data_IF_945183069031
#
_entry.id   IF_945183069031
#
_cell.length_a   1.000
_cell.length_b   1.000
_cell.length_c   1.000
_cell.angle_alpha   90.00
_cell.angle_beta   90.00
_cell.angle_gamma   90.00
#
_symmetry.space_group_name_H-M   'P 1'
#
loop_
_entity.id
_entity.type
_entity.pdbx_description
1 polymer ?
#
# COMPACT_ATOMS: atom_id res chain seq x y z
N UNK A 1 17.06 -7.26 29.91
CA UNK A 1 16.17 -7.88 28.64
C UNK A 1 15.42 -6.66 27.76
N UNK A 2 16.18 -5.79 26.76
CA UNK A 2 15.87 -4.51 25.85
C UNK A 2 14.70 -5.31 24.90
N UNK A 3 13.37 -5.93 25.41
CA UNK A 3 12.24 -5.99 24.59
C UNK A 3 11.89 -4.81 23.82
N UNK A 4 13.08 -4.56 22.43
CA UNK A 4 12.94 -3.28 21.35
C UNK A 4 11.27 -4.04 20.71
N UNK A 5 10.16 -3.97 21.55
CA UNK A 5 9.10 -3.72 21.02
C UNK A 5 8.37 -2.66 20.33
N UNK A 6 9.45 -2.16 19.24
CA UNK A 6 9.09 -1.78 17.64
C UNK A 6 8.31 -2.31 16.67
N UNK A 7 7.10 -2.26 16.63
CA UNK A 7 7.09 -3.10 14.97
C UNK A 7 7.59 -2.48 13.81
N UNK A 8 8.20 -4.13 13.65
CA UNK A 8 9.08 -4.07 11.91
C UNK A 8 9.07 -3.22 10.75
N UNK A 9 9.55 -2.46 11.01
CA UNK A 9 9.65 -1.20 9.10
C UNK A 9 8.76 -2.06 8.38
N UNK A 10 8.29 -0.97 7.47
CA UNK A 10 7.99 -1.52 6.02
C UNK A 10 9.22 -2.10 5.17
N UNK A 11 10.35 -1.57 5.99
CA UNK A 11 11.64 -2.21 4.99
C UNK A 11 12.21 -3.41 5.52
N UNK A 12 12.16 -3.46 6.73
CA UNK A 12 12.57 -4.77 7.16
C UNK A 12 11.44 -5.94 7.00
N UNK A 13 10.05 -5.65 7.20
CA UNK A 13 9.00 -6.89 6.41
C UNK A 13 9.34 -6.97 4.93
N UNK A 14 9.27 -5.96 3.91
CA UNK A 14 9.96 -6.41 2.92
C UNK A 14 10.69 -7.30 2.22
N UNK A 15 12.29 -6.98 3.20
CA UNK A 15 13.28 -7.94 2.92
C UNK A 15 12.75 -9.57 4.05
N UNK A 16 12.08 -9.38 4.87
CA UNK A 16 11.94 -10.67 5.38
C UNK A 16 10.95 -11.55 4.54
N UNK A 17 10.04 -10.95 3.50
CA UNK A 17 9.42 -11.05 2.58
C UNK A 17 9.88 -11.92 1.17
N UNK A 18 11.18 -11.03 0.87
CA UNK A 18 12.66 -11.91 -0.01
C UNK A 18 12.87 -12.92 0.15
N UNK A 19 12.98 -13.06 1.61
CA UNK A 19 14.21 -14.15 2.23
C UNK A 19 13.05 -15.49 2.25
N UNK A 20 11.88 -15.46 2.75
CA UNK A 20 10.70 -16.29 2.60
C UNK A 20 10.60 -16.51 1.23
N UNK A 21 10.11 -15.91 0.67
CA UNK A 21 10.38 -16.36 -0.77
C UNK A 21 11.44 -17.05 -1.63
N UNK A 22 12.44 -16.97 -1.39
CA UNK A 22 13.77 -17.47 -1.81
C UNK A 22 13.61 -18.75 -0.96
N UNK A 23 13.26 -18.92 0.13
CA UNK A 23 13.30 -20.52 1.17
C UNK A 23 12.53 -21.20 0.32
N UNK A 24 11.25 -20.54 0.40
CA UNK A 24 9.47 -21.40 -0.57
C UNK A 24 10.33 -22.14 -1.67
N UNK A 25 11.31 -21.36 -2.69
CA UNK A 25 11.89 -21.62 -4.14
C UNK A 25 12.36 -23.25 -4.17
N UNK A 26 12.86 -23.33 -2.82
CA UNK A 26 13.81 -24.32 -2.95
C UNK A 26 13.80 -25.30 -1.73
N UNK A 27 12.71 -24.72 -1.00
CA UNK A 27 11.89 -25.82 0.15
C UNK A 27 11.23 -27.15 -0.62
N UNK A 28 12.02 -28.39 0.09
CA UNK A 28 11.02 -29.39 -0.41
C UNK A 28 10.37 -30.53 0.34
N UNK A 29 10.58 -30.00 1.72
CA UNK A 29 9.84 -30.96 2.64
C UNK A 29 7.97 -29.79 3.08
N UNK A 30 7.29 -30.87 3.02
CA UNK A 30 6.08 -30.54 3.03
C UNK A 30 5.98 -29.81 4.37
N UNK A 31 6.16 -30.00 5.39
CA UNK A 31 5.89 -29.36 6.83
C UNK A 31 6.22 -28.00 7.12
N UNK A 32 7.66 -28.03 6.42
CA UNK A 32 8.30 -26.73 6.34
C UNK A 32 7.77 -25.82 5.46
N UNK A 33 7.31 -26.24 4.51
CA UNK A 33 6.79 -25.32 3.18
C UNK A 33 5.40 -24.45 4.03
N UNK A 34 4.61 -25.58 4.29
CA UNK A 34 3.73 -25.08 5.42
C UNK A 34 3.79 -23.75 6.46
N UNK A 35 4.87 -23.93 7.16
CA UNK A 35 5.28 -22.87 7.63
C UNK A 35 5.83 -21.83 7.25
N UNK A 36 6.71 -22.07 6.29
CA UNK A 36 6.90 -20.61 5.47
C UNK A 36 5.85 -20.01 4.93
N UNK A 37 5.28 -20.72 4.49
CA UNK A 37 3.58 -20.49 3.27
C UNK A 37 3.03 -19.25 4.85
N UNK A 38 2.89 -19.97 6.21
CA UNK A 38 2.05 -19.36 7.23
C UNK A 38 2.88 -17.85 7.12
N UNK A 39 3.90 -18.18 7.34
CA UNK A 39 5.02 -16.56 7.64
C UNK A 39 5.26 -16.09 6.91
N UNK A 40 4.68 -16.00 5.38
CA UNK A 40 4.78 -15.14 4.34
C UNK A 40 3.54 -14.66 4.27
N UNK A 41 2.06 -15.11 4.28
CA UNK A 41 1.07 -14.62 4.69
C UNK A 41 0.75 -13.93 5.76
N UNK A 42 1.29 -14.06 6.54
CA UNK A 42 1.52 -12.79 8.26
C UNK A 42 2.21 -11.93 7.40
N UNK A 43 3.58 -12.28 6.78
CA UNK A 43 4.05 -10.73 6.75
C UNK A 43 3.53 -9.90 5.32
N UNK A 44 2.64 -10.76 4.47
CA UNK A 44 1.97 -9.98 3.59
C UNK A 44 1.15 -9.57 3.94
N UNK A 45 0.17 -9.80 4.85
CA UNK A 45 -0.77 -9.25 5.73
C UNK A 45 -0.39 -8.12 6.21
N UNK A 46 0.85 -7.83 7.02
CA UNK A 46 1.48 -6.98 7.80
C UNK A 46 1.64 -5.74 6.71
N UNK A 47 2.03 -6.32 5.58
CA UNK A 47 2.73 -5.25 4.42
C UNK A 47 1.53 -4.55 3.56
N UNK A 48 0.31 -5.00 3.93
CA UNK A 48 -1.09 -4.42 3.06
C UNK A 48 -1.28 -3.37 4.63
N UNK A 49 -1.50 -3.69 5.12
CA UNK A 49 -1.63 -2.59 6.45
C UNK A 49 -1.05 -1.33 6.23
N UNK A 50 0.30 -1.71 6.32
CA UNK A 50 1.46 -0.72 6.00
C UNK A 50 1.02 0.46 4.77
N UNK A 51 0.66 -0.44 3.52
CA UNK A 51 0.05 0.27 2.63
C UNK A 51 -1.15 1.13 2.51
N UNK A 52 -2.33 0.79 3.58
CA UNK A 52 -3.47 1.46 3.77
C UNK A 52 -2.78 2.76 4.97
N UNK A 53 -1.59 2.64 5.68
CA UNK A 53 -1.50 3.37 6.34
C UNK A 53 -0.67 4.63 5.70
N UNK A 54 0.03 4.59 4.49
CA UNK A 54 -0.11 5.75 3.65
C UNK A 54 -1.22 6.93 3.55
N UNK A 55 -0.65 8.18 4.29
CA UNK A 55 -2.04 8.83 4.46
C UNK A 55 -2.28 8.92 3.16
N UNK A 56 -3.69 8.86 2.88
CA UNK A 56 -4.59 9.45 2.02
C UNK A 56 -4.49 11.01 2.70
N UNK A 57 -3.97 11.56 1.70
CA UNK A 57 -3.65 13.17 1.70
C UNK A 57 -5.13 13.61 1.92
N UNK A 58 -5.61 14.38 3.25
CA UNK A 58 -7.27 14.52 2.98
C UNK A 58 -6.92 15.92 2.47
N UNK A 59 -7.61 15.40 1.10
CA UNK A 59 -8.01 16.13 -0.20
C UNK A 59 -8.07 15.20 -1.46
N UNK A 60 -7.83 14.29 -1.57
CA UNK A 60 -7.75 13.63 -3.15
C UNK A 60 -9.07 12.96 -2.84
N UNK A 61 -10.12 13.06 -3.14
CA UNK A 61 -11.43 12.37 -3.12
C UNK A 61 -11.44 12.08 -4.79
N UNK A 62 -11.31 11.03 -5.03
CA UNK A 62 -11.23 10.07 -6.37
C UNK A 62 -12.97 9.54 -6.49
N UNK A 63 -13.51 10.43 -7.37
CA UNK A 63 -14.63 10.01 -7.92
C UNK A 63 -14.39 8.34 -8.37
N UNK A 64 -15.87 7.57 -8.46
CA UNK A 64 -16.13 6.26 -8.97
C UNK A 64 -15.55 6.52 -10.24
N UNK A 65 -15.55 7.10 -11.06
CA UNK A 65 -15.12 6.93 -12.30
C UNK A 65 -13.14 6.88 -12.67
N UNK A 66 -12.25 7.36 -11.60
CA UNK A 66 -11.18 7.40 -10.91
C UNK A 66 -10.60 8.28 -11.71
N UNK A 67 -11.55 9.31 -11.82
CA UNK A 67 -10.69 10.90 -11.69
C UNK A 67 -10.18 11.13 -10.08
N UNK A 68 -8.83 11.78 -10.03
CA UNK A 68 -8.13 12.27 -9.34
C UNK A 68 -8.58 13.46 -9.34
N UNK A 69 -8.79 14.20 -8.64
CA UNK A 69 -9.24 15.86 -8.70
C UNK A 69 -8.47 16.19 -6.94
N UNK A 70 -6.93 17.20 -7.53
CA UNK A 70 -6.18 17.43 -7.55
C UNK A 70 -7.02 18.49 -6.42
N UNK A 71 -6.58 19.01 -4.88
CA UNK A 71 -6.48 20.50 -4.15
C UNK A 71 -5.91 21.29 -4.72
N UNK A 72 -6.31 21.98 -5.40
CA UNK A 72 -5.76 23.58 -6.12
C UNK A 72 -5.76 22.85 -7.47
N UNK A 73 -6.54 22.31 -8.26
CA UNK A 73 -6.43 22.47 -8.91
C UNK A 73 -7.64 23.68 -9.33
N UNK A 74 -8.21 24.54 -9.50
CA UNK A 74 -8.79 25.97 -9.86
C UNK A 74 -9.83 25.70 -10.50
N UNK A 75 -10.88 26.01 -10.01
CA UNK A 75 -12.30 26.07 -10.53
C UNK A 75 -12.42 27.11 -11.44
N UNK A 76 -10.91 27.21 -12.29
CA UNK A 76 -10.88 28.81 -12.99
C UNK A 76 -11.06 28.47 -14.73
N UNK A 77 -11.22 27.18 -14.88
CA UNK A 77 -11.00 26.94 -16.19
C UNK A 77 -12.85 26.68 -16.93
N UNK A 78 -14.10 26.60 -15.92
CA UNK A 78 -15.02 26.49 -16.64
C UNK A 78 -15.99 27.57 -16.33
N UNK A 79 -15.70 29.35 -16.40
CA UNK A 79 -16.82 30.02 -16.40
C UNK A 79 -16.66 31.17 -17.87
N UNK A 80 -15.70 30.57 -18.59
CA UNK A 80 -15.20 31.33 -20.00
C UNK A 80 -15.64 30.61 -21.10
N UNK A 81 -17.27 30.42 -21.26
CA UNK A 81 -17.87 29.78 -22.28
C UNK A 81 -19.10 29.72 -22.52
N UNK A 82 -19.75 30.70 -21.63
CA UNK A 82 -21.53 31.51 -21.79
C UNK A 82 -22.03 32.52 -21.22
N UNK A 83 -21.15 33.58 -22.14
CA UNK A 83 -22.26 34.31 -22.32
C UNK A 83 -22.02 34.50 -24.07
N UNK A 84 -22.41 34.36 -24.78
CA UNK A 84 -22.74 35.29 -25.62
C UNK A 84 -23.49 36.14 -25.72
N UNK A 85 -23.64 37.55 -26.59
CA UNK A 85 -24.51 38.53 -26.07
C UNK A 85 -25.79 38.54 -26.69
N UNK A 86 -26.36 39.65 -26.39
CA UNK A 86 -27.26 40.69 -27.25
C UNK A 86 -26.55 41.83 -26.81
#
# INVERSE_FOLDING_TARGET
MDNTGSEPTLTQLRARQTELVAALAVETGTARLAELSTELETVATRLQGHGQQAPQEPGVQQREDGVVIEPGATLEAELDKDHRAP
#
